data_IF_864534423156
#
_entry.id   IF_864534423156
#
_cell.length_a   1.000
_cell.length_b   1.000
_cell.length_c   1.000
_cell.angle_alpha   90.00
_cell.angle_beta   90.00
_cell.angle_gamma   90.00
#
_symmetry.space_group_name_H-M   'P 1'
#
loop_
_entity.id
_entity.type
_entity.pdbx_description
1 polymer ?
#
# COMPACT_ATOMS: atom_id res chain seq x y z
N UNK A 1 -13.35 -15.33 2.63
CA UNK A 1 -12.39 -14.71 2.27
C UNK A 1 -12.19 -13.66 3.89
N UNK A 2 -10.78 -13.28 3.85
CA UNK A 2 -10.54 -12.67 5.07
C UNK A 2 -11.41 -11.56 5.35
N UNK A 3 -11.61 -10.71 5.01
CA UNK A 3 -12.70 -9.64 5.51
C UNK A 3 -13.83 -10.24 5.80
N UNK A 4 -14.61 -11.15 4.90
CA UNK A 4 -15.69 -11.51 5.73
C UNK A 4 -15.91 -12.30 7.17
N UNK A 5 -14.73 -13.08 7.20
CA UNK A 5 -14.11 -14.00 8.23
C UNK A 5 -14.02 -12.75 9.65
N UNK A 6 -13.65 -11.61 9.38
CA UNK A 6 -13.27 -10.53 10.35
C UNK A 6 -14.54 -9.74 10.68
N UNK A 7 -15.81 -9.86 9.64
CA UNK A 7 -16.61 -8.69 9.92
C UNK A 7 -17.69 -9.92 11.00
N UNK A 8 -18.04 -11.04 10.69
CA UNK A 8 -18.20 -12.18 11.17
C UNK A 8 -17.92 -11.89 12.52
N UNK A 9 -16.56 -12.47 13.02
CA UNK A 9 -15.88 -12.04 14.20
C UNK A 9 -16.32 -10.76 15.40
N UNK A 10 -16.00 -9.57 14.07
CA UNK A 10 -16.72 -8.44 15.08
C UNK A 10 -18.28 -8.43 15.28
N UNK A 11 -19.18 -8.71 14.73
CA UNK A 11 -20.53 -8.58 14.65
C UNK A 11 -20.84 -9.81 15.96
N UNK A 12 -19.73 -11.11 16.61
CA UNK A 12 -20.16 -11.68 17.53
C UNK A 12 -19.34 -11.51 18.69
N UNK A 13 -18.23 -10.39 18.99
CA UNK A 13 -17.49 -10.57 20.16
C UNK A 13 -17.59 -8.79 20.14
N UNK A 14 -17.72 -7.88 19.05
CA UNK A 14 -17.81 -6.39 19.15
C UNK A 14 -15.70 -6.20 19.53
N UNK A 15 -15.09 -7.02 18.86
CA UNK A 15 -13.30 -6.44 19.13
C UNK A 15 -13.31 -6.02 17.63
N UNK A 16 -12.60 -4.95 17.79
CA UNK A 16 -12.20 -4.30 16.39
C UNK A 16 -11.15 -4.78 15.49
N UNK A 17 -10.23 -5.15 16.38
CA UNK A 17 -9.23 -6.02 15.81
C UNK A 17 -9.79 -6.74 15.30
N UNK A 18 -10.37 -7.85 14.61
CA UNK A 18 -10.75 -8.68 14.29
C UNK A 18 -10.10 -9.59 13.35
N UNK A 19 -9.22 -9.26 12.62
CA UNK A 19 -8.25 -9.63 11.44
C UNK A 19 -7.58 -11.00 12.34
N UNK A 20 -7.94 -12.25 11.33
CA UNK A 20 -7.20 -13.36 11.27
C UNK A 20 -5.47 -13.00 11.43
N UNK A 21 -4.64 -13.82 12.22
CA UNK A 21 -3.40 -13.56 12.67
C UNK A 21 -2.57 -14.63 11.90
N UNK A 22 -3.13 -15.90 11.67
CA UNK A 22 -3.02 -16.94 11.05
C UNK A 22 -1.36 -16.57 9.60
N UNK A 23 -0.83 -17.21 9.43
CA UNK A 23 -0.12 -16.09 8.18
C UNK A 23 -0.24 -16.90 7.06
N UNK A 24 -1.63 -17.56 6.56
CA UNK A 24 -2.01 -17.69 5.50
C UNK A 24 -3.36 -17.28 5.13
N UNK A 25 -3.33 -16.06 5.91
CA UNK A 25 -4.64 -15.29 6.30
C UNK A 25 -4.19 -13.75 5.30
N UNK A 26 -2.56 -13.91 5.17
CA UNK A 26 -1.86 -12.24 4.69
C UNK A 26 -2.35 -11.99 3.26
N UNK A 27 -3.81 -11.86 3.32
CA UNK A 27 -4.01 -10.85 1.77
C UNK A 27 -3.81 -9.64 1.72
N UNK A 28 -3.71 -8.90 0.64
CA UNK A 28 -3.19 -7.65 0.13
C UNK A 28 -4.55 -6.51 0.61
N UNK A 29 -5.92 -7.48 1.01
CA UNK A 29 -7.51 -6.22 1.20
C UNK A 29 -7.16 -5.60 1.87
N UNK A 30 -6.30 -5.12 2.71
CA UNK A 30 -5.72 -3.73 4.04
C UNK A 30 -5.19 -2.97 3.19
N UNK A 31 -4.03 -3.58 1.98
CA UNK A 31 -3.02 -2.76 1.66
C UNK A 31 -3.91 -1.81 0.56
N UNK A 32 -4.92 -2.28 -0.33
CA UNK A 32 -6.06 -1.74 -0.82
C UNK A 32 -6.62 -0.76 -0.92
N UNK A 33 -6.57 -0.29 0.33
CA UNK A 33 -7.68 0.58 1.41
C UNK A 33 -6.81 1.69 2.06
N UNK A 34 -5.43 1.20 1.80
CA UNK A 34 -4.40 2.36 2.61
C UNK A 34 -4.34 3.66 2.89
N UNK A 35 -4.12 4.49 1.78
CA UNK A 35 -4.28 5.96 1.29
C UNK A 35 -4.72 6.81 2.58
N UNK A 36 -6.44 6.56 2.72
CA UNK A 36 -7.00 7.48 3.54
C UNK A 36 -5.72 7.81 5.16
N UNK A 37 -5.51 6.77 5.43
CA UNK A 37 -4.96 6.68 6.64
C UNK A 37 -3.37 8.10 6.77
N UNK A 38 -2.43 7.66 5.74
CA UNK A 38 -1.00 7.96 6.06
C UNK A 38 -1.78 9.75 5.43
N UNK A 39 -2.68 9.93 4.33
CA UNK A 39 -3.04 11.64 4.30
C UNK A 39 -3.48 12.39 5.22
N UNK A 40 -4.55 11.75 6.32
CA UNK A 40 -4.68 12.25 7.53
C UNK A 40 -3.71 12.54 8.46
N UNK A 41 -2.66 11.39 8.71
CA UNK A 41 -2.11 11.57 9.43
C UNK A 41 -0.25 12.38 8.89
N UNK A 42 -0.72 13.29 7.27
CA UNK A 42 0.80 13.07 6.94
C UNK A 42 1.58 14.28 7.74
N UNK A 43 0.58 14.65 8.65
CA UNK A 43 1.87 15.90 9.82
C UNK A 43 2.68 14.70 10.82
N UNK A 44 2.55 13.82 10.89
CA UNK A 44 3.24 13.13 12.44
C UNK A 44 3.62 11.39 11.29
N UNK A 45 4.70 11.70 10.78
CA UNK A 45 4.79 10.05 9.89
C UNK A 45 4.64 8.67 11.11
N UNK A 46 5.11 8.66 12.59
CA UNK A 46 4.86 8.02 13.26
C UNK A 46 3.32 7.42 13.41
N UNK A 47 2.20 8.02 13.96
CA UNK A 47 0.84 8.06 14.17
C UNK A 47 0.26 7.86 13.11
N UNK A 48 1.02 8.37 11.83
CA UNK A 48 0.85 7.59 10.35
C UNK A 48 0.91 5.92 10.09
N UNK A 49 2.19 5.46 10.73
CA UNK A 49 2.64 4.41 10.52
C UNK A 49 1.80 3.21 11.32
N UNK A 50 1.99 3.65 12.27
CA UNK A 50 1.10 3.25 13.72
C UNK A 50 -0.45 2.96 13.55
N UNK A 51 -1.19 3.71 13.00
CA UNK A 51 -2.62 3.88 12.46
C UNK A 51 -3.04 2.99 11.14
N UNK A 52 -1.84 2.85 10.44
CA UNK A 52 -2.09 2.15 9.38
C UNK A 52 -2.01 0.46 9.40
N UNK A 53 -0.88 -0.06 10.71
CA UNK A 53 -1.19 -1.22 10.99
C UNK A 53 -2.42 -1.24 11.94
N UNK A 54 -2.68 -0.41 12.78
CA UNK A 54 -4.38 -0.61 13.42
C UNK A 54 -5.52 -0.66 12.36
N UNK A 55 -5.61 -0.18 11.09
CA UNK A 55 -6.29 -0.51 10.14
C UNK A 55 -6.31 -1.43 9.20
N UNK A 56 -4.97 -2.24 9.34
CA UNK A 56 -5.03 -3.58 8.10
C UNK A 56 -5.45 -4.52 9.70
N UNK A 57 -5.31 -4.61 10.87
CA UNK A 57 -5.82 -5.36 12.45
C UNK A 57 -6.81 -5.73 12.41
N UNK A 58 -7.75 -4.80 11.55
CA UNK A 58 -9.37 -4.22 12.05
C UNK A 58 -10.02 -5.70 11.00
N UNK A 59 -9.43 -6.24 9.72
CA UNK A 59 -9.37 -7.30 8.81
C UNK A 59 -8.60 -8.18 9.21
N UNK A 60 -6.79 -7.74 8.26
CA UNK A 60 -5.97 -8.80 8.36
C UNK A 60 -5.01 -8.58 9.40
N UNK A 61 -4.94 -9.45 9.70
CA UNK A 61 -4.21 -9.31 11.32
C UNK A 61 -2.65 -10.29 11.41
N UNK A 62 -2.41 -11.03 9.94
CA UNK A 62 -1.19 -11.68 9.98
C UNK A 62 -0.12 -10.66 9.32
N UNK A 63 0.59 -11.23 10.61
CA UNK A 63 2.43 -9.97 10.22
C UNK A 63 2.27 -9.45 8.91
N UNK A 64 2.97 -10.40 8.52
CA UNK A 64 3.00 -9.40 6.47
C UNK A 64 2.42 -8.65 6.47
N UNK A 65 0.59 -8.76 6.62
CA UNK A 65 -0.22 -8.18 6.00
C UNK A 65 -0.09 -6.25 7.07
N UNK A 66 0.32 -6.77 8.02
CA UNK A 66 0.26 -5.64 9.14
C UNK A 66 1.45 -4.55 8.60
N UNK A 67 2.31 -5.25 8.33
CA UNK A 67 3.97 -4.69 8.08
C UNK A 67 4.01 -3.84 6.63
N UNK A 68 2.96 -5.12 5.51
CA UNK A 68 3.01 -4.48 4.45
C UNK A 68 2.36 -2.80 4.73
N UNK A 69 1.55 -2.92 4.93
CA UNK A 69 0.96 -1.59 5.55
C UNK A 69 1.29 -0.18 6.32
N UNK A 70 2.31 -1.13 7.63
CA UNK A 70 3.27 0.07 7.91
C UNK A 70 4.53 0.43 7.13
N UNK A 71 4.91 -0.11 6.21
CA UNK A 71 6.31 0.23 5.46
C UNK A 71 5.30 1.26 3.99
N UNK A 72 4.40 0.35 3.13
CA UNK A 72 3.95 0.98 2.62
C UNK A 72 3.19 2.80 3.12
N UNK A 73 2.63 2.64 4.00
CA UNK A 73 2.41 3.92 4.78
C UNK A 73 3.75 4.97 4.90
N UNK A 74 4.87 4.58 5.37
CA UNK A 74 5.78 5.28 5.47
C UNK A 74 6.17 5.94 4.22
N UNK A 75 6.04 4.84 2.70
CA UNK A 75 6.65 5.28 1.16
C UNK A 75 5.37 6.48 1.16
N UNK A 76 4.05 6.53 1.67
CA UNK A 76 2.91 7.34 0.95
C UNK A 76 3.26 8.45 1.52
N UNK A 77 3.71 8.72 3.04
CA UNK A 77 4.18 9.90 3.53
C UNK A 77 4.81 10.44 3.38
N UNK A 78 6.53 9.87 3.07
CA UNK A 78 6.90 10.47 2.18
C UNK A 78 6.86 10.90 0.90
N UNK A 79 5.86 10.16 -0.02
CA UNK A 79 5.53 10.76 -1.55
C UNK A 79 4.67 11.94 -1.36
N UNK A 80 3.87 11.80 0.16
CA UNK A 80 2.84 13.68 0.45
C UNK A 80 3.80 14.57 0.46
N UNK A 81 5.11 14.46 0.99
CA UNK A 81 6.24 15.55 1.60
C UNK A 81 7.12 15.86 0.26
N UNK A 82 7.26 15.24 -0.75
CA UNK A 82 7.97 15.54 -2.03
C UNK A 82 9.11 14.76 -1.67
N UNK A 83 9.41 13.94 -1.05
CA UNK A 83 10.64 12.87 -1.13
C UNK A 83 10.42 12.42 -2.71
N UNK A 84 11.68 12.85 -3.14
CA UNK A 84 12.37 11.89 -4.47
C UNK A 84 12.26 10.49 -4.60
N UNK A 85 11.75 10.13 -5.91
CA UNK A 85 11.76 8.56 -6.10
C UNK A 85 12.61 7.53 -5.82
N UNK A 86 13.98 8.12 -5.95
CA UNK A 86 15.27 7.25 -5.89
C UNK A 86 15.50 7.22 -4.16
N UNK A 87 15.16 8.17 -3.37
CA UNK A 87 15.22 8.10 -1.89
C UNK A 87 13.99 7.31 -1.99
N UNK A 88 12.91 7.67 -2.14
CA UNK A 88 11.40 6.84 -1.38
C UNK A 88 12.01 5.09 -1.88
N UNK A 89 12.60 4.87 -2.62
CA UNK A 89 13.13 3.68 -3.00
C UNK A 89 14.80 3.00 -2.80
N UNK A 90 15.02 3.84 -1.64
CA UNK A 90 16.74 3.47 -1.02
C UNK A 90 16.12 2.28 -0.03
N UNK A 91 16.91 1.72 0.27
CA UNK A 91 17.06 0.29 1.18
C UNK A 91 16.83 0.97 2.60
N UNK A 92 15.53 0.22 3.09
CA UNK A 92 14.74 0.34 3.88
C UNK A 92 14.27 1.83 4.12
N UNK A 93 13.97 2.60 3.51
CA UNK A 93 13.28 3.71 3.70
C UNK A 93 12.28 4.05 4.64
N UNK A 94 12.61 5.09 5.67
CA UNK A 94 11.57 5.45 6.24
C UNK A 94 11.54 6.59 6.75
N UNK A 95 10.26 7.70 6.73
CA UNK A 95 10.17 9.03 7.34
C UNK A 95 10.45 8.80 8.81
N UNK A 96 10.42 7.99 9.52
CA UNK A 96 10.80 8.28 11.00
C UNK A 96 12.18 7.69 10.71
N UNK A 97 12.89 8.17 11.44
CA UNK A 97 15.11 7.87 11.80
C UNK A 97 14.87 6.40 12.68
N UNK A 98 15.48 5.56 12.45
CA UNK A 98 15.45 3.92 13.25
C UNK A 98 14.36 3.50 13.94
N UNK A 99 13.07 3.44 12.78
CA UNK A 99 12.27 2.78 12.77
C UNK A 99 11.80 1.21 12.89
N UNK A 100 12.81 1.13 11.72
CA UNK A 100 12.85 -0.44 11.69
C UNK A 100 13.73 -1.51 12.09
N UNK A 101 14.97 -0.42 12.90
CA UNK A 101 15.50 -0.84 14.64
C UNK A 101 15.00 -1.43 15.31
N UNK A 102 14.00 -0.22 15.72
CA UNK A 102 12.90 -0.41 16.88
C UNK A 102 11.51 -1.28 17.21
N UNK A 103 11.73 -1.22 15.51
CA UNK A 103 9.96 -2.29 15.82
C UNK A 103 10.13 -3.38 13.89
N UNK A 104 10.88 -3.93 13.85
CA UNK A 104 11.16 -4.36 12.56
C UNK A 104 10.06 -5.39 12.03
N UNK A 105 10.48 -5.48 10.49
CA UNK A 105 9.41 -6.00 9.43
C UNK A 105 9.61 -7.04 9.34
N UNK A 106 8.68 -7.73 9.30
CA UNK A 106 8.41 -9.19 8.84
C UNK A 106 9.29 -9.31 7.90
N UNK A 107 10.31 -10.58 7.75
CA UNK A 107 11.45 -10.86 6.99
C UNK A 107 11.12 -11.16 5.16
N UNK A 108 10.14 -11.18 4.95
CA UNK A 108 9.43 -11.14 3.27
C UNK A 108 8.89 -9.76 2.91
N UNK A 109 8.85 -9.12 4.21
CA UNK A 109 8.81 -7.10 4.00
C UNK A 109 9.81 -6.25 4.18
N UNK A 110 11.08 -7.04 4.75
CA UNK A 110 11.93 -6.63 5.02
C UNK A 110 12.90 -6.58 3.74
N UNK A 111 12.68 -7.51 3.36
CA UNK A 111 13.61 -8.15 1.63
C UNK A 111 13.20 -7.28 0.64
N UNK A 112 11.34 -6.74 0.51
CA UNK A 112 11.29 -5.83 0.02
C UNK A 112 11.49 -4.54 -0.16
N UNK A 113 11.62 -3.95 1.44
CA UNK A 113 12.02 -2.61 1.76
C UNK A 113 13.82 -2.61 0.78
N UNK A 114 14.67 -4.15 1.30
CA UNK A 114 15.94 -3.75 1.33
C UNK A 114 16.00 -3.91 -0.48
N UNK A 115 15.01 -4.10 -1.53
CA UNK A 115 15.05 -3.39 -3.00
C UNK A 115 14.83 -4.57 -3.38
N UNK A 116 14.41 -6.11 -3.21
CA UNK A 116 14.15 -7.59 -4.08
C UNK A 116 13.42 -7.11 -5.45
N UNK A 117 12.64 -6.00 -5.31
CA UNK A 117 11.86 -5.49 -6.48
C UNK A 117 12.41 -4.78 -7.66
N UNK A 118 13.61 -4.69 -7.14
CA UNK A 118 15.08 -3.95 -7.94
C UNK A 118 15.38 -5.19 -9.28
N UNK A 119 15.72 -6.18 -8.30
CA UNK A 119 16.20 -7.27 -8.92
C UNK A 119 15.49 -8.40 -9.62
N UNK A 120 14.23 -8.37 -9.37
CA UNK A 120 13.36 -9.58 -9.88
C UNK A 120 12.74 -8.74 -11.17
N UNK A 121 12.30 -9.90 -12.08
CA UNK A 121 11.52 -9.87 -12.94
C UNK A 121 10.53 -10.60 -13.71
N UNK A 122 9.20 -10.08 -13.87
CA UNK A 122 8.70 -11.62 -14.48
C UNK A 122 8.94 -12.80 -15.20
N UNK A 123 8.53 -14.11 -15.09
CA UNK A 123 7.71 -14.12 -13.82
C UNK A 123 7.50 -14.86 -12.36
N UNK A 124 9.00 -14.22 -11.95
CA UNK A 124 9.59 -13.75 -10.24
C UNK A 124 8.21 -12.73 -9.47
N UNK A 125 8.43 -11.96 -10.32
CA UNK A 125 7.26 -10.73 -10.11
C UNK A 125 5.51 -10.72 -10.27
N UNK A 126 5.13 -11.10 -9.48
CA UNK A 126 3.59 -11.85 -9.42
C UNK A 126 2.65 -10.75 -8.63
N UNK A 127 1.54 -10.06 -9.51
CA UNK A 127 0.45 -9.76 -8.71
C UNK A 127 -0.53 -10.69 -8.28
N UNK A 128 0.03 -11.69 -6.83
CA UNK A 128 -1.07 -12.29 -6.84
C UNK A 128 -2.03 -11.89 -5.71
N UNK A 129 -2.95 -12.27 -4.87
CA UNK A 129 -3.98 -12.05 -3.74
C UNK A 129 -3.01 -12.11 -2.34
N UNK A 130 -1.99 -12.30 -2.45
CA UNK A 130 -0.91 -12.27 -1.50
C UNK A 130 -0.29 -10.93 -0.77
N UNK A 131 -0.37 -10.22 0.20
CA UNK A 131 0.24 -9.16 0.03
C UNK A 131 1.87 -8.77 -0.16
N UNK A 132 2.29 -9.53 0.26
CA UNK A 132 4.58 -9.37 0.11
C UNK A 132 3.96 -9.27 -1.56
N UNK A 133 3.72 -10.68 -2.52
CA UNK A 133 3.98 -10.72 -3.81
C UNK A 133 3.36 -9.11 -4.61
N UNK A 134 1.91 -9.03 -4.29
CA UNK A 134 1.55 -7.59 -4.20
C UNK A 134 2.46 -6.54 -3.85
N UNK A 135 3.01 -6.27 -2.93
CA UNK A 135 3.76 -4.75 -2.62
C UNK A 135 4.72 -4.99 -3.29
N UNK A 136 5.33 -6.38 -3.65
CA UNK A 136 6.66 -6.68 -4.80
C UNK A 136 6.32 -5.98 -5.88
N UNK A 137 5.40 -6.02 -6.63
CA UNK A 137 5.05 -5.84 -7.79
C UNK A 137 4.85 -4.20 -8.07
N UNK A 138 3.79 -3.72 -6.79
CA UNK A 138 3.81 -2.50 -6.96
C UNK A 138 5.42 -1.94 -7.09
N UNK A 139 6.37 -1.66 -5.92
CA UNK A 139 7.18 -1.52 -6.32
C UNK A 139 8.27 -1.72 -7.37
N UNK A 140 8.15 -3.00 -7.95
CA UNK A 140 8.58 -3.00 -8.98
C UNK A 140 8.03 -2.57 -10.53
N UNK A 141 6.90 -2.18 -10.48
CA UNK A 141 6.05 -1.23 -11.58
C UNK A 141 6.58 0.36 -11.15
N UNK A 142 6.28 0.76 -9.63
CA UNK A 142 7.01 2.14 -9.75
C UNK A 142 8.07 2.30 -10.08
N UNK A 143 9.07 1.48 -9.90
CA UNK A 143 10.95 1.61 -9.87
C UNK A 143 10.93 1.80 -11.18
N UNK A 144 10.49 0.74 -12.21
CA UNK A 144 10.71 0.81 -13.67
C UNK A 144 9.95 1.75 -14.40
N UNK A 145 9.19 2.55 -13.94
CA UNK A 145 8.19 3.75 -14.94
C UNK A 145 8.62 4.88 -14.54
N UNK A 146 8.24 5.94 -15.41
CA UNK A 146 8.49 7.04 -14.70
C UNK A 146 7.54 8.06 -14.80
N UNK A 147 6.07 7.16 -15.27
CA UNK A 147 4.72 8.07 -15.50
C UNK A 147 3.51 7.29 -14.86
N UNK A 148 2.68 7.73 -14.23
CA UNK A 148 1.19 7.01 -13.94
C UNK A 148 0.85 5.99 -14.37
N UNK A 149 0.38 6.42 -15.70
CA UNK A 149 0.11 5.57 -16.99
C UNK A 149 1.11 4.52 -17.24
N UNK A 150 2.13 5.02 -17.42
CA UNK A 150 3.02 3.60 -17.88
C UNK A 150 3.38 2.32 -16.68
N UNK A 151 3.14 3.34 -15.38
CA UNK A 151 3.30 2.21 -14.24
C UNK A 151 1.81 1.05 -14.03
N UNK A 152 0.62 2.14 -13.89
CA UNK A 152 0.00 1.34 -13.99
C UNK A 152 -0.92 0.17 -14.93
N UNK A 153 -0.21 0.45 -16.30
CA UNK A 153 -0.76 -0.11 -17.21
C UNK A 153 0.69 -1.36 -16.89
N UNK A 154 1.82 -1.35 -16.22
CA UNK A 154 2.79 -2.24 -16.33
C UNK A 154 2.24 -3.38 -15.25
N UNK A 155 2.33 -2.82 -14.28
CA UNK A 155 1.35 -3.50 -13.02
C UNK A 155 0.49 -4.25 -13.20
N UNK A 156 -0.97 -4.21 -13.83
CA UNK A 156 -2.29 -4.68 -13.87
C UNK A 156 -2.27 -5.08 -15.46
N UNK A 157 -1.09 -5.09 -16.15
CA UNK A 157 -0.50 -6.65 -16.68
C UNK A 157 0.18 -7.82 -16.56
N UNK A 158 0.58 -7.75 -15.42
CA UNK A 158 1.10 -8.99 -14.74
C UNK A 158 -0.13 -9.97 -14.73
N UNK A 159 -1.83 -9.61 -14.66
CA UNK A 159 -2.92 -10.07 -14.63
C UNK A 159 -2.77 -10.65 -12.82
N UNK A 160 -3.67 -12.04 -12.77
CA UNK A 160 -4.23 -12.40 -11.47
C UNK A 160 -4.87 -11.45 -10.49
N UNK A 161 -4.60 -10.95 -9.62
CA UNK A 161 -5.11 -10.12 -8.97
C UNK A 161 -5.04 -8.36 -9.25
N UNK A 162 -5.36 -8.08 -10.55
CA UNK A 162 -4.97 -7.02 -11.01
C UNK A 162 -5.57 -5.73 -10.71
N UNK A 163 -6.88 -5.71 -10.40
CA UNK A 163 -7.43 -4.97 -9.36
C UNK A 163 -6.66 -4.19 -8.51
N UNK A 164 -6.36 -5.11 -7.33
CA UNK A 164 -5.96 -4.69 -6.34
C UNK A 164 -4.35 -4.28 -6.23
N UNK A 165 -3.58 -4.91 -7.19
CA UNK A 165 -2.04 -4.62 -7.67
C UNK A 165 -2.38 -3.11 -8.14
N UNK A 166 -3.21 -3.20 -9.14
CA UNK A 166 -3.02 -1.45 -9.66
C UNK A 166 -4.23 -0.50 -8.55
N UNK A 167 -4.72 -0.90 -8.13
CA UNK A 167 -5.33 0.22 -6.57
C UNK A 167 -4.58 0.60 -5.94
N UNK A 168 -3.46 -0.25 -5.49
CA UNK A 168 -2.38 -0.12 -4.67
C UNK A 168 -1.02 0.69 -5.37
N UNK A 169 -1.01 0.36 -6.35
CA UNK A 169 0.19 1.21 -7.71
C UNK A 169 -0.27 2.44 -7.33
N UNK A 170 -1.96 2.85 -7.93
CA UNK A 170 -2.69 4.19 -7.88
C UNK A 170 -2.09 4.92 -6.58
N UNK A 171 -2.59 4.34 -5.24
CA UNK A 171 -1.87 5.14 -4.11
C UNK A 171 -0.54 5.93 -3.93
N UNK A 172 0.65 5.21 -4.63
CA UNK A 172 1.70 5.87 -4.37
C UNK A 172 2.40 6.52 -5.75
N UNK A 173 1.81 6.33 -6.59
CA UNK A 173 2.12 6.79 -7.77
C UNK A 173 1.23 8.13 -8.12
N UNK A 174 -0.22 7.97 -7.38
CA UNK A 174 -1.00 9.16 -6.64
C UNK A 174 0.07 10.34 -6.45
N UNK A 175 0.22 10.06 -5.23
CA UNK A 175 0.87 10.75 -4.02
C UNK A 175 2.43 11.13 -4.98
N UNK A 176 2.72 10.14 -5.25
CA UNK A 176 4.52 10.86 -6.07
C UNK A 176 4.06 11.87 -7.33
N UNK A 177 3.35 11.38 -8.14
CA UNK A 177 3.13 12.23 -9.65
C UNK A 177 2.42 13.33 -9.42
N UNK A 178 1.04 12.94 -8.09
CA UNK A 178 0.21 14.19 -8.53
C UNK A 178 -1.19 13.68 -9.58
N UNK A 179 -2.75 13.78 -8.63
CA UNK A 179 -3.14 13.80 -9.82
C UNK A 179 -3.83 13.98 -10.92
N UNK A 180 -2.98 15.31 -11.75
CA UNK A 180 -2.90 15.64 -12.48
C UNK A 180 -2.23 14.80 -13.64
N UNK A 181 -1.14 13.77 -13.26
CA UNK A 181 -0.36 12.67 -13.93
C UNK A 181 -1.50 11.61 -14.17
N UNK A 182 -2.51 11.54 -13.55
CA UNK A 182 -3.42 10.88 -14.36
C UNK A 182 -4.15 10.83 -15.79
N UNK A 183 -4.14 10.32 -16.62
CA UNK A 183 -4.41 10.27 -18.00
C UNK A 183 -5.87 10.96 -18.06
N UNK A 184 -6.32 12.17 -18.09
CA UNK A 184 -8.00 13.08 -18.23
C UNK A 184 -9.17 12.47 -18.36
N UNK A 185 -8.66 11.19 -19.37
CA UNK A 185 -9.77 10.60 -20.28
C UNK A 185 -9.91 9.36 -18.81
N UNK A 186 -8.98 8.93 -18.02
CA UNK A 186 -9.36 7.96 -16.90
C UNK A 186 -10.12 8.37 -15.99
N UNK A 187 -9.73 10.19 -15.49
CA UNK A 187 -10.45 10.83 -14.86
C UNK A 187 -11.59 10.68 -15.07
N UNK A 188 -12.33 11.49 -16.04
CA UNK A 188 -13.60 11.52 -16.43
C UNK A 188 -14.26 10.27 -16.87
N UNK A 189 -13.84 9.28 -16.41
CA UNK A 189 -14.80 7.96 -16.55
C UNK A 189 -14.62 7.09 -15.24
N UNK A 190 -14.03 7.54 -14.26
CA UNK A 190 -13.80 7.69 -12.81
C UNK A 190 -15.39 7.73 -12.41
N UNK A 191 -16.25 6.31 -11.38
CA UNK A 191 -17.30 6.49 -10.99
C UNK A 191 -16.99 7.42 -9.55
N UNK A 192 -18.33 8.42 -9.33
CA UNK A 192 -18.23 9.17 -7.87
C UNK A 192 -17.14 9.92 -7.88
N UNK A 193 -16.36 10.02 -8.94
CA UNK A 193 -14.52 11.06 -9.18
C UNK A 193 -14.89 12.24 -8.33
N UNK A 194 -16.30 12.67 -8.28
CA UNK A 194 -16.08 13.99 -7.67
C UNK A 194 -16.55 13.94 -5.47
N UNK A 195 -17.32 13.18 -5.65
CA UNK A 195 -17.02 12.72 -4.19
C UNK A 195 -15.91 12.15 -3.51
N UNK A 196 -14.77 10.80 -4.08
CA UNK A 196 -13.49 10.78 -4.10
C UNK A 196 -12.49 11.52 -4.17
N UNK A 197 -12.46 13.21 -5.08
CA UNK A 197 -11.89 14.29 -4.95
C UNK A 197 -11.95 14.96 -3.73
N UNK A 198 -13.54 14.80 -3.39
CA UNK A 198 -14.06 15.98 -1.57
C UNK A 198 -13.62 15.36 -0.68
N UNK A 199 -13.84 13.56 -0.66
CA UNK A 199 -12.78 13.28 0.79
C UNK A 199 -11.50 13.43 0.83
N UNK A 200 -10.77 13.42 -0.53
CA UNK A 200 -9.27 13.23 0.11
C UNK A 200 -8.81 14.97 0.19
N UNK A 201 -9.91 15.79 -0.59
CA UNK A 201 -9.86 17.36 0.27
C UNK A 201 -9.63 17.65 1.84
N UNK A 202 -10.76 16.37 2.10
CA UNK A 202 -11.36 16.37 3.52
C UNK A 202 -10.23 16.18 4.47
N UNK A 203 -9.16 15.17 3.90
CA UNK A 203 -7.65 14.25 4.98
C UNK A 203 -6.89 15.38 4.88
N UNK A 204 -6.61 15.92 4.02
CA UNK A 204 -5.31 17.02 3.60
C UNK A 204 -6.02 18.87 3.46
#
# INVERSE_FOLDING_TARGET
>A
GTTREALVRFERTGEPYSGPTDPMSAGNGSLMRLAPVPMFFAGDAREAIDRSADSSRTTHGAVEAVDACRYFAGLLVGALRGVDKETLLSEHYSPVEGLWDEAPLAPKIAAIAAGSFKLKQPPEIRGTGYVVDTLEAVLWAFFHTEDFRQGALKVVNLGQDADTTGAIFGQIAGAHYGVESVPAHWRQRLIMSASIVSMADDLH
#
